data_IF_661643212462
#
_entry.id   IF_661643212462
#
_cell.length_a   1.000
_cell.length_b   1.000
_cell.length_c   1.000
_cell.angle_alpha   90.00
_cell.angle_beta   90.00
_cell.angle_gamma   90.00
#
_symmetry.space_group_name_H-M   'P 1'
#
loop_
_entity.id
_entity.type
_entity.pdbx_description
1 polymer ?
#
# COMPACT_ATOMS: atom_id res chain seq x y z
N UNK A 1 30.32 -7.86 17.71
CA UNK A 1 31.19 -6.95 16.71
C UNK A 1 30.59 -6.76 15.47
N UNK A 2 30.38 -7.64 14.50
CA UNK A 2 29.64 -7.77 13.55
C UNK A 2 28.46 -6.64 13.43
N UNK A 3 27.15 -6.89 14.30
CA UNK A 3 25.91 -6.10 14.26
C UNK A 3 26.54 -4.43 14.62
N UNK A 4 27.43 -4.42 15.00
CA UNK A 4 27.87 -2.67 15.54
C UNK A 4 28.80 -2.27 14.07
N UNK A 5 29.17 -2.93 13.37
CA UNK A 5 30.18 -2.46 11.32
C UNK A 5 29.22 -2.79 10.82
N UNK A 6 27.79 -3.70 10.78
CA UNK A 6 26.83 -3.45 9.78
C UNK A 6 25.92 -2.44 9.89
N UNK A 7 25.52 -2.00 10.68
CA UNK A 7 24.83 -0.77 11.64
C UNK A 7 25.53 0.81 11.70
N UNK A 8 26.86 0.97 11.47
CA UNK A 8 27.56 2.10 11.44
C UNK A 8 27.45 2.69 10.30
N UNK A 9 27.02 2.69 8.99
CA UNK A 9 26.97 2.88 7.80
C UNK A 9 28.80 2.62 6.98
N UNK A 10 29.17 2.50 7.67
CA UNK A 10 31.03 2.03 7.29
C UNK A 10 30.94 0.87 5.90
N UNK A 11 30.23 0.27 5.86
CA UNK A 11 30.23 -0.63 4.51
C UNK A 11 29.58 -0.50 3.44
N UNK A 12 29.68 -0.35 2.54
CA UNK A 12 29.15 -0.62 0.64
C UNK A 12 27.65 -1.59 0.85
N UNK A 13 27.01 -1.15 -0.32
CA UNK A 13 26.28 -2.00 -0.08
C UNK A 13 26.39 -3.82 -0.30
N UNK A 14 27.38 -3.61 -1.59
CA UNK A 14 27.93 -4.78 -1.78
C UNK A 14 28.58 -5.49 -0.85
N UNK A 15 29.08 -4.56 -0.02
CA UNK A 15 29.35 -5.29 1.21
C UNK A 15 28.93 -5.91 2.34
N UNK A 16 27.67 -5.35 2.53
CA UNK A 16 26.67 -5.53 3.55
C UNK A 16 25.79 -7.18 3.08
N UNK A 17 25.66 -7.20 1.56
CA UNK A 17 25.19 -8.09 1.13
C UNK A 17 26.42 -9.47 1.08
N UNK A 18 27.85 -9.18 0.80
CA UNK A 18 28.49 -10.17 1.03
C UNK A 18 28.38 -11.04 2.37
N UNK A 19 29.03 -9.89 3.71
CA UNK A 19 28.81 -10.33 5.26
C UNK A 19 27.66 -11.19 5.25
N UNK A 20 26.07 -11.11 4.91
CA UNK A 20 25.13 -11.31 5.03
C UNK A 20 25.19 -13.07 4.79
N UNK A 21 25.26 -12.89 3.65
CA UNK A 21 25.48 -14.09 2.27
C UNK A 21 26.67 -15.10 3.61
N UNK A 22 27.72 -14.43 4.24
CA UNK A 22 28.52 -15.50 5.00
C UNK A 22 28.20 -15.57 6.07
N UNK A 23 27.37 -14.92 6.67
CA UNK A 23 26.59 -15.44 7.84
C UNK A 23 25.85 -16.58 7.55
N UNK A 24 24.65 -16.94 6.78
CA UNK A 24 24.03 -17.83 6.26
C UNK A 24 24.93 -18.94 5.88
N UNK A 25 25.90 -18.84 5.40
CA UNK A 25 26.79 -19.67 4.81
C UNK A 25 27.29 -20.75 5.79
N UNK A 26 27.51 -19.27 6.85
CA UNK A 26 28.05 -20.16 8.17
C UNK A 26 27.01 -20.88 9.01
N UNK A 27 25.92 -20.64 8.51
CA UNK A 27 24.83 -21.55 9.85
C UNK A 27 24.64 -22.77 9.26
N UNK A 28 24.31 -22.69 7.66
CA UNK A 28 24.54 -24.27 6.56
C UNK A 28 25.47 -24.70 7.19
N UNK A 29 27.03 -24.47 7.84
CA UNK A 29 28.08 -25.34 7.53
C UNK A 29 27.47 -26.02 9.36
N UNK A 30 26.69 -25.03 10.11
CA UNK A 30 26.64 -25.70 11.57
C UNK A 30 25.77 -27.23 11.56
N UNK A 31 26.35 -28.23 12.61
CA UNK A 31 25.19 -29.22 12.89
C UNK A 31 25.94 -30.00 13.69
N UNK A 32 24.99 -30.57 14.45
CA UNK A 32 25.03 -31.81 15.76
C UNK A 32 26.54 -31.85 16.67
N UNK A 33 27.27 -32.46 15.53
CA UNK A 33 28.50 -32.61 15.48
C UNK A 33 29.67 -31.56 16.37
N UNK A 34 29.22 -30.22 15.25
CA UNK A 34 30.33 -28.75 15.51
C UNK A 34 29.37 -28.12 16.83
N UNK A 35 28.34 -28.27 17.19
CA UNK A 35 27.47 -27.34 18.20
C UNK A 35 26.60 -28.52 18.90
N UNK A 36 27.17 -29.13 19.74
CA UNK A 36 26.10 -30.32 19.77
C UNK A 36 25.12 -29.97 21.04
N UNK A 37 24.99 -28.77 21.86
CA UNK A 37 24.47 -28.00 22.97
C UNK A 37 23.81 -27.03 22.00
N UNK A 38 23.59 -26.61 20.89
CA UNK A 38 22.96 -25.89 19.87
C UNK A 38 23.41 -24.12 19.96
N UNK A 39 24.34 -23.97 20.89
CA UNK A 39 24.21 -22.38 21.31
C UNK A 39 24.97 -21.68 20.48
N UNK A 40 25.79 -22.34 19.57
CA UNK A 40 26.34 -21.27 18.70
C UNK A 40 25.42 -21.06 17.66
N UNK A 41 24.50 -22.26 17.23
CA UNK A 41 23.16 -21.59 16.42
C UNK A 41 21.81 -20.75 16.63
N UNK A 42 21.68 -20.91 18.08
CA UNK A 42 21.00 -20.22 19.04
C UNK A 42 21.54 -18.83 18.41
N UNK A 43 22.68 -18.34 18.92
CA UNK A 43 23.48 -17.30 19.10
C UNK A 43 23.67 -16.68 17.04
N UNK A 44 23.96 -17.45 16.48
CA UNK A 44 23.75 -17.18 14.94
C UNK A 44 22.44 -16.93 14.32
N UNK A 45 21.13 -17.33 14.81
CA UNK A 45 20.04 -17.62 14.46
C UNK A 45 19.41 -16.26 14.90
N UNK A 46 19.97 -15.98 16.14
CA UNK A 46 19.36 -14.20 16.83
C UNK A 46 20.00 -13.24 16.36
N UNK A 47 21.10 -13.32 15.86
CA UNK A 47 22.05 -12.48 14.97
C UNK A 47 21.21 -12.19 13.50
N UNK A 48 21.05 -13.01 13.04
CA UNK A 48 20.51 -13.49 12.16
C UNK A 48 19.25 -12.07 11.76
N UNK A 49 18.10 -12.77 12.84
CA UNK A 49 16.80 -12.22 13.21
C UNK A 49 17.35 -10.53 13.43
N UNK A 50 18.12 -10.27 14.26
CA UNK A 50 18.19 -9.13 14.78
C UNK A 50 19.04 -8.12 13.66
N UNK A 51 19.67 -8.52 12.58
CA UNK A 51 20.28 -7.92 11.40
C UNK A 51 19.12 -7.59 10.65
N UNK A 52 18.01 -8.66 10.39
CA UNK A 52 16.86 -8.96 9.39
C UNK A 52 16.25 -7.88 10.22
N UNK A 53 15.87 -7.53 11.40
CA UNK A 53 14.80 -6.49 11.77
C UNK A 53 15.47 -5.56 12.02
N UNK A 54 16.44 -5.29 11.69
CA UNK A 54 16.62 -3.33 11.64
C UNK A 54 16.61 -2.92 10.79
N UNK A 55 16.03 -1.15 11.53
CA UNK A 55 15.67 -0.10 10.43
C UNK A 55 16.82 0.72 9.55
N UNK A 56 16.74 0.67 8.73
CA UNK A 56 17.32 1.64 7.48
C UNK A 56 17.76 0.86 6.50
N UNK A 57 18.71 1.62 5.84
CA UNK A 57 19.37 1.06 4.45
C UNK A 57 19.97 -0.44 4.01
N UNK A 58 20.94 -0.82 5.22
CA UNK A 58 20.91 -1.82 5.31
C UNK A 58 20.31 -2.84 5.24
N UNK A 59 18.82 -2.62 5.65
CA UNK A 59 17.67 -4.02 5.66
C UNK A 59 17.33 -3.81 4.66
N UNK A 60 17.05 -3.10 3.58
CA UNK A 60 16.61 -3.35 2.39
C UNK A 60 17.38 -4.03 1.34
N UNK A 61 18.80 -4.20 1.52
CA UNK A 61 19.51 -5.13 0.72
C UNK A 61 19.65 -6.43 1.74
N UNK A 62 18.98 -6.46 2.99
CA UNK A 62 19.53 -7.94 3.54
C UNK A 62 17.98 -8.51 3.36
N UNK A 63 17.10 -7.54 2.93
CA UNK A 63 15.95 -8.59 2.64
C UNK A 63 15.84 -8.76 1.04
N UNK A 64 16.48 -8.07 -0.18
CA UNK A 64 16.52 -8.29 -1.40
C UNK A 64 17.96 -9.38 -1.67
N UNK A 65 18.98 -10.03 -0.68
CA UNK A 65 19.26 -10.82 -0.23
C UNK A 65 18.84 -12.39 0.11
N UNK A 66 17.87 -12.16 0.86
CA UNK A 66 16.69 -13.16 1.11
C UNK A 66 15.99 -13.16 0.28
N UNK A 67 15.48 -12.60 -0.13
CA UNK A 67 14.31 -12.63 -1.49
C UNK A 67 15.50 -13.43 -3.25
N UNK A 68 16.58 -13.01 -3.23
CA UNK A 68 17.63 -13.09 -4.46
C UNK A 68 17.45 -14.85 -5.09
N UNK A 69 16.98 -15.77 -4.11
CA UNK A 69 16.90 -17.22 -4.60
C UNK A 69 17.90 -18.06 -3.83
N UNK A 70 18.66 -17.64 -4.02
CA UNK A 70 20.51 -18.63 -3.69
C UNK A 70 20.67 -18.72 -1.85
N UNK A 71 19.56 -18.47 -1.45
CA UNK A 71 19.63 -19.18 0.01
C UNK A 71 18.46 -20.28 0.03
N UNK A 72 18.50 -21.31 0.92
CA UNK A 72 17.77 -22.04 0.94
C UNK A 72 17.35 -21.81 2.73
N UNK A 73 16.38 -20.67 2.51
CA UNK A 73 15.94 -19.66 4.40
C UNK A 73 15.46 -20.89 4.66
N UNK A 74 14.18 -22.20 4.53
CA UNK A 74 13.26 -22.63 4.87
C UNK A 74 14.09 -24.10 5.83
N UNK A 75 15.54 -24.57 5.36
CA UNK A 75 15.93 -25.33 5.76
C UNK A 75 16.84 -24.50 6.71
N UNK A 76 17.19 -23.49 6.19
CA UNK A 76 17.95 -22.60 7.38
C UNK A 76 17.03 -22.14 8.60
N UNK A 77 15.60 -21.91 8.49
CA UNK A 77 14.82 -21.82 9.07
C UNK A 77 14.55 -23.16 10.42
N UNK A 78 14.32 -23.78 9.68
CA UNK A 78 13.89 -25.23 10.40
C UNK A 78 15.74 -25.70 11.44
N UNK A 79 16.61 -25.69 11.12
CA UNK A 79 18.01 -25.67 11.75
C UNK A 79 18.32 -24.81 12.18
N UNK A 80 18.01 -23.79 12.57
CA UNK A 80 18.36 -22.88 13.69
C UNK A 80 16.90 -22.21 14.24
N UNK A 81 16.02 -23.00 13.88
CA UNK A 81 14.70 -22.66 15.13
C UNK A 81 14.39 -21.12 14.71
N UNK A 82 14.66 -20.54 14.26
CA UNK A 82 13.97 -19.05 14.08
C UNK A 82 12.89 -18.61 13.08
N UNK A 83 12.28 -17.77 12.79
CA UNK A 83 11.56 -17.30 11.55
C UNK A 83 12.85 -15.93 11.11
N UNK A 84 13.60 -15.84 10.16
CA UNK A 84 14.34 -14.85 9.95
C UNK A 84 13.96 -14.07 8.58
N UNK A 85 12.21 -14.87 7.80
CA UNK A 85 11.53 -14.06 6.86
C UNK A 85 10.99 -12.78 7.90
N UNK A 86 11.36 -11.71 7.25
CA UNK A 86 10.16 -10.88 7.34
C UNK A 86 9.31 -11.28 7.75
N UNK A 87 8.10 -10.99 8.73
CA UNK A 87 6.72 -10.00 9.26
C UNK A 87 6.76 -8.98 8.51
N UNK A 88 6.84 -8.89 7.36
CA UNK A 88 6.50 -7.56 6.50
C UNK A 88 5.21 -7.51 6.61
N UNK A 89 4.46 -8.41 7.14
CA UNK A 89 3.05 -8.74 6.88
C UNK A 89 2.13 -7.87 7.96
N UNK A 90 3.15 -6.88 9.39
CA UNK A 90 2.26 -6.36 10.08
C UNK A 90 2.17 -4.47 10.00
N UNK A 91 3.23 -4.12 9.16
CA UNK A 91 3.45 -3.12 8.58
C UNK A 91 2.23 -2.11 8.12
N UNK A 92 1.32 -1.53 8.05
CA UNK A 92 1.14 -0.67 6.82
C UNK A 92 1.68 0.16 5.53
N UNK A 93 1.60 -0.38 4.34
CA UNK A 93 2.47 0.65 3.23
C UNK A 93 2.82 2.03 3.83
N UNK A 94 4.44 2.30 3.16
CA UNK A 94 4.60 3.98 3.70
C UNK A 94 3.56 5.20 2.99
N UNK A 95 3.11 4.69 1.61
CA UNK A 95 2.29 5.60 0.97
C UNK A 95 1.37 5.64 1.82
N UNK A 96 0.70 6.89 1.82
CA UNK A 96 -0.32 7.24 2.52
C UNK A 96 -0.31 9.05 1.99
N UNK A 97 -1.74 8.97 2.31
CA UNK A 97 -2.61 10.59 1.95
C UNK A 97 -2.58 11.27 2.66
N UNK A 98 -2.23 10.82 4.94
CA UNK A 98 -2.72 11.81 5.47
C UNK A 98 -1.40 11.77 6.13
N UNK A 99 -0.22 10.66 6.59
CA UNK A 99 0.53 10.94 7.00
C UNK A 99 1.42 10.77 6.90
N UNK A 100 2.77 11.52 6.82
CA UNK A 100 4.59 11.37 6.59
C UNK A 100 4.83 10.06 6.17
N UNK A 101 5.47 9.53 5.58
CA UNK A 101 6.42 8.18 4.74
C UNK A 101 6.74 7.57 6.69
N UNK A 102 7.62 8.32 6.93
CA UNK A 102 8.24 7.96 8.09
C UNK A 102 7.36 7.09 9.42
N UNK A 103 6.15 8.08 9.59
CA UNK A 103 5.04 8.00 10.61
C UNK A 103 4.20 6.94 10.12
N UNK A 104 3.69 7.02 8.47
CA UNK A 104 3.43 5.67 7.86
C UNK A 104 3.97 4.47 8.09
N UNK A 105 5.28 4.41 7.79
CA UNK A 105 6.09 3.11 8.35
C UNK A 105 5.87 2.62 9.27
N UNK A 106 5.65 3.21 9.93
CA UNK A 106 5.71 2.68 11.91
C UNK A 106 4.25 2.19 12.56
N UNK A 107 3.01 1.97 11.32
CA UNK A 107 1.54 2.31 11.56
C UNK A 107 1.26 0.67 11.56
N UNK A 108 0.54 -0.22 12.36
CA UNK A 108 0.22 -1.17 12.39
C UNK A 108 -1.50 -1.13 11.65
N UNK A 109 -1.70 -2.20 10.52
CA UNK A 109 -3.29 -2.28 10.07
C UNK A 109 -3.96 -2.23 11.30
N UNK A 110 -3.66 -2.58 12.32
CA UNK A 110 -4.62 -2.27 12.78
C UNK A 110 -5.12 -0.76 13.85
N UNK A 111 -3.99 -0.11 13.85
CA UNK A 111 -4.17 1.05 14.48
C UNK A 111 -4.91 2.17 13.24
N UNK A 112 -4.31 1.80 12.37
CA UNK A 112 -4.37 2.33 10.86
C UNK A 112 -6.20 2.29 10.46
N UNK A 113 -6.73 1.15 10.90
CA UNK A 113 -8.07 0.59 10.79
C UNK A 113 -8.80 1.46 11.63
N UNK A 114 -8.42 1.58 12.88
CA UNK A 114 -9.27 2.08 13.77
C UNK A 114 -9.43 3.88 13.13
N UNK A 115 -8.50 4.49 12.94
CA UNK A 115 -8.68 6.22 12.74
C UNK A 115 -9.18 6.01 11.40
N UNK A 116 -9.12 5.20 10.20
CA UNK A 116 -9.71 5.39 9.21
C UNK A 116 -11.52 4.70 8.94
N UNK A 117 -12.08 3.85 9.93
CA UNK A 117 -13.00 3.33 10.41
C UNK A 117 -14.09 4.37 10.97
N UNK A 118 -13.42 5.24 11.97
CA UNK A 118 -13.76 6.40 12.60
C UNK A 118 -14.09 7.24 11.49
N UNK A 119 -13.63 7.95 10.89
CA UNK A 119 -14.20 8.32 9.26
C UNK A 119 -14.82 8.02 8.53
N UNK A 120 -14.64 6.44 8.06
CA UNK A 120 -15.81 5.73 7.47
C UNK A 120 -17.58 5.91 8.45
N UNK A 121 -17.40 5.66 9.55
CA UNK A 121 -18.34 5.94 10.24
C UNK A 121 -18.98 7.23 10.46
N UNK A 122 -18.45 8.37 10.40
CA UNK A 122 -18.52 9.66 10.19
C UNK A 122 -19.63 10.21 8.74
N UNK A 123 -18.70 9.27 7.50
CA UNK A 123 -19.20 9.35 6.25
C UNK A 123 -20.32 8.59 6.26
N UNK A 124 -21.14 7.58 6.93
CA UNK A 124 -22.12 7.09 6.91
C UNK A 124 -23.18 7.76 7.73
N UNK A 125 -22.62 8.25 8.72
CA UNK A 125 -23.76 9.78 8.88
C UNK A 125 -24.16 10.36 8.21
N UNK A 126 -23.25 10.89 7.03
CA UNK A 126 -23.55 12.07 6.32
C UNK A 126 -24.46 11.63 5.33
N UNK A 127 -23.97 10.34 4.72
CA UNK A 127 -24.73 9.41 3.71
C UNK A 127 -24.97 8.22 3.72
N UNK A 128 -26.11 7.21 4.20
CA UNK A 128 -25.96 6.50 4.52
C UNK A 128 -26.22 5.16 3.68
N UNK A 129 -26.05 5.60 2.12
CA UNK A 129 -25.09 4.69 1.13
C UNK A 129 -23.87 4.09 1.25
N UNK A 130 -22.93 4.80 2.07
CA UNK A 130 -21.48 4.40 2.37
C UNK A 130 -21.92 2.81 2.96
N UNK A 131 -23.38 2.52 4.28
CA UNK A 131 -22.81 1.57 4.79
C UNK A 131 -22.76 0.31 4.67
N UNK A 132 -23.24 0.01 3.13
CA UNK A 132 -22.65 -1.67 2.63
C UNK A 132 -22.13 -1.67 2.53
N UNK A 133 -20.81 -0.94 2.49
CA UNK A 133 -19.07 -1.11 2.42
C UNK A 133 -18.78 -1.26 3.68
N UNK A 134 -19.34 -1.11 4.93
CA UNK A 134 -19.19 -1.38 6.22
C UNK A 134 -18.65 -3.20 6.13
N UNK A 135 -19.50 -3.87 5.41
CA UNK A 135 -19.53 -5.17 5.41
C UNK A 135 -18.91 -5.96 4.68
N UNK A 136 -17.94 -4.94 4.06
CA UNK A 136 -16.71 -5.22 3.13
C UNK A 136 -15.39 -4.49 3.16
N UNK A 137 -15.16 -3.51 2.28
CA UNK A 137 -13.87 -2.66 2.64
C UNK A 137 -13.69 -2.42 4.12
N UNK A 138 -14.66 -2.11 4.67
CA UNK A 138 -14.40 -1.87 6.63
C UNK A 138 -14.61 -2.42 7.28
N UNK A 139 -15.23 -4.17 6.77
CA UNK A 139 -15.56 -4.80 7.54
C UNK A 139 -13.92 -5.05 8.20
N UNK A 140 -14.16 -5.94 9.80
CA UNK A 140 -12.70 -6.33 10.67
C UNK A 140 -12.02 -7.56 9.85
N UNK A 141 -12.24 -8.05 8.53
CA UNK A 141 -11.80 -8.96 8.17
C UNK A 141 -11.10 -8.66 6.97
N UNK A 142 -11.17 -7.05 6.44
CA UNK A 142 -10.25 -6.27 6.09
C UNK A 142 -9.04 -5.96 6.15
N UNK A 143 -8.77 -6.30 7.52
CA UNK A 143 -7.17 -5.99 7.79
C UNK A 143 -6.85 -7.18 7.16
N UNK A 144 -7.16 -8.02 7.26
CA UNK A 144 -6.22 -9.46 7.31
C UNK A 144 -6.46 -9.85 5.77
N UNK A 145 -7.31 -9.32 5.18
CA UNK A 145 -7.31 -9.28 3.40
C UNK A 145 -6.15 -8.80 2.58
N UNK A 146 -4.83 -9.99 2.13
CA UNK A 146 -3.81 -9.65 1.23
C UNK A 146 -4.65 -9.75 -0.29
N UNK A 147 -4.67 -8.63 -1.07
CA UNK A 147 -4.79 -8.50 -2.63
C UNK A 147 -4.12 -9.20 -3.59
N UNK A 148 -2.98 -9.65 -2.97
CA UNK A 148 -1.62 -10.65 -3.91
C UNK A 148 -1.95 -11.86 -3.45
N UNK A 149 -2.57 -12.13 -2.63
CA UNK A 149 -2.75 -13.59 -1.91
C UNK A 149 -4.30 -14.09 -2.75
N UNK A 150 -5.09 -13.37 -3.51
CA UNK A 150 -6.42 -13.40 -3.49
C UNK A 150 -6.62 -13.71 -5.27
N UNK A 151 -7.26 -14.46 -5.58
CA UNK A 151 -7.39 -14.79 -6.88
C UNK A 151 -7.84 -13.75 -8.00
N UNK A 152 -7.51 -14.02 -9.44
CA UNK A 152 -8.01 -12.52 -10.18
C UNK A 152 -9.59 -12.58 -10.10
N UNK A 153 -10.57 -13.59 -10.02
CA UNK A 153 -12.03 -13.41 -9.48
C UNK A 153 -12.44 -12.78 -8.59
N UNK A 154 -11.49 -12.58 -7.90
CA UNK A 154 -12.09 -12.40 -5.77
C UNK A 154 -11.39 -10.46 -6.22
N UNK A 155 -10.36 -10.56 -6.74
CA UNK A 155 -9.52 -9.16 -7.45
C UNK A 155 -10.37 -8.19 -7.97
N UNK A 156 -11.27 -9.02 -9.14
CA UNK A 156 -12.12 -8.25 -9.95
C UNK A 156 -13.35 -7.70 -8.98
N UNK A 157 -13.74 -8.33 -8.14
CA UNK A 157 -15.05 -7.75 -7.68
C UNK A 157 -14.28 -7.22 -6.03
N UNK A 158 -13.40 -7.21 -5.93
CA UNK A 158 -12.52 -6.44 -5.01
C UNK A 158 -12.72 -4.69 -5.60
N UNK A 159 -12.25 -4.66 -7.05
CA UNK A 159 -12.19 -3.90 -7.96
C UNK A 159 -13.61 -2.82 -8.01
N UNK A 160 -14.66 -4.14 -8.32
CA UNK A 160 -15.83 -3.39 -8.35
C UNK A 160 -16.43 -2.68 -7.54
N UNK A 161 -16.33 -3.08 -6.11
CA UNK A 161 -17.04 -2.50 -4.60
C UNK A 161 -15.97 -1.17 -4.93
N UNK A 162 -14.36 -0.85 -5.15
CA UNK A 162 -13.51 -0.06 -4.92
C UNK A 162 -14.11 0.97 -5.72
N UNK A 163 -14.31 0.61 -6.84
CA UNK A 163 -15.04 1.82 -8.09
C UNK A 163 -15.89 2.07 -7.33
N UNK A 164 -16.81 1.21 -6.87
CA UNK A 164 -18.37 2.13 -6.51
C UNK A 164 -18.17 2.78 -5.10
N UNK A 165 -17.55 2.28 -4.28
CA UNK A 165 -17.07 3.23 -3.51
C UNK A 165 -16.55 5.01 -3.58
N UNK A 166 -15.52 4.83 -4.66
CA UNK A 166 -15.00 6.19 -5.25
C UNK A 166 -16.14 6.91 -6.02
N UNK A 167 -17.01 6.27 -6.54
CA UNK A 167 -17.81 7.36 -7.28
C UNK A 167 -18.54 7.61 -6.12
N UNK A 168 -18.93 7.41 -5.40
CA UNK A 168 -19.33 7.94 -3.95
C UNK A 168 -19.13 8.87 -3.69
N UNK A 169 -17.78 8.67 -3.22
CA UNK A 169 -17.03 9.31 -2.55
C UNK A 169 -16.25 10.50 -3.16
N UNK A 170 -16.50 10.46 -4.18
CA UNK A 170 -16.11 11.79 -4.96
C UNK A 170 -16.68 13.06 -4.90
N UNK A 171 -17.93 13.14 -4.50
CA UNK A 171 -18.37 14.53 -3.98
C UNK A 171 -18.60 15.05 -2.50
N UNK A 172 -17.60 14.36 -1.62
CA UNK A 172 -16.91 14.28 -0.34
C UNK A 172 -15.90 14.70 -0.17
N UNK A 173 -14.89 14.33 -1.25
CA UNK A 173 -12.86 14.34 -1.07
C UNK A 173 -12.40 15.65 -0.03
N UNK A 174 -13.45 16.76 -0.44
CA UNK A 174 -13.00 17.85 0.76
C UNK A 174 -13.13 17.90 2.20
N UNK A 175 -13.77 16.57 2.78
CA UNK A 175 -14.18 16.48 3.67
C UNK A 175 -13.09 15.33 4.23
N UNK A 176 -12.37 16.09 5.61
CA UNK A 176 -11.62 14.72 6.77
C UNK A 176 -11.80 12.97 6.79
N UNK A 177 -12.94 12.70 7.08
CA UNK A 177 -13.97 11.65 6.86
C UNK A 177 -13.77 10.70 5.35
N UNK A 178 -13.85 11.23 4.46
CA UNK A 178 -13.73 10.98 3.23
C UNK A 178 -12.30 10.49 2.80
N UNK A 179 -11.40 11.14 3.11
CA UNK A 179 -10.03 11.59 2.76
C UNK A 179 -9.42 10.10 3.81
N UNK A 180 -9.47 10.09 5.19
CA UNK A 180 -9.53 8.86 6.24
C UNK A 180 -10.15 7.70 5.83
N UNK A 181 -11.30 7.65 5.08
CA UNK A 181 -11.72 6.52 4.56
C UNK A 181 -11.25 5.91 3.13
N UNK A 182 -10.60 6.82 2.20
CA UNK A 182 -9.78 6.28 1.34
C UNK A 182 -8.59 6.05 1.38
N UNK A 183 -8.36 6.88 2.54
CA UNK A 183 -6.79 5.91 2.85
C UNK A 183 -6.64 4.44 3.34
N UNK A 184 -7.23 4.74 3.99
CA UNK A 184 -7.27 2.78 4.53
C UNK A 184 -7.26 1.57 3.11
N UNK A 185 -8.35 2.30 2.10
CA UNK A 185 -8.31 1.75 0.72
C UNK A 185 -6.85 1.77 -0.16
N UNK A 186 -6.41 2.52 0.03
CA UNK A 186 -4.65 2.79 -0.19
C UNK A 186 -3.84 2.18 -0.06
N UNK A 187 -4.05 2.13 1.50
CA UNK A 187 -2.99 1.52 2.57
C UNK A 187 -3.24 -0.15 2.36
N UNK A 188 -4.47 -0.46 2.56
CA UNK A 188 -4.52 -1.88 2.68
C UNK A 188 -4.99 -2.42 1.64
N UNK A 189 -5.48 -1.93 0.39
CA UNK A 189 -5.98 -3.00 -0.88
C UNK A 189 -4.90 -2.20 -2.06
N UNK A 190 -3.78 -0.92 -1.67
CA UNK A 190 -3.37 -0.63 -3.22
C UNK A 190 -3.85 -0.03 -3.63
N UNK A 191 -4.77 0.86 -3.74
CA UNK A 191 -5.67 1.09 -5.46
C UNK A 191 -4.83 2.16 -5.88
N UNK A 192 -3.96 2.78 -5.49
CA UNK A 192 -3.29 3.51 -5.83
C UNK A 192 -2.56 3.01 -7.44
N UNK A 193 -1.93 1.73 -6.96
CA UNK A 193 -1.50 0.49 -8.08
C UNK A 193 -2.44 -0.21 -9.08
N UNK A 194 -3.69 -0.74 -7.96
CA UNK A 194 -4.48 -1.40 -9.14
C UNK A 194 -5.57 -0.87 -9.82
N UNK A 195 -5.86 0.24 -8.72
CA UNK A 195 -7.07 1.40 -9.37
C UNK A 195 -6.96 2.29 -9.73
N UNK A 196 -5.77 2.59 -10.41
CA UNK A 196 -5.44 4.03 -10.32
C UNK A 196 -6.39 5.16 -11.30
N UNK A 197 -6.78 4.53 -12.59
CA UNK A 197 -7.69 4.94 -12.78
C UNK A 197 -8.71 5.83 -12.09
N UNK A 198 -9.17 4.90 -12.06
CA UNK A 198 -10.61 5.23 -10.87
C UNK A 198 -10.26 5.94 -9.68
N UNK A 199 -9.04 6.11 -8.91
CA UNK A 199 -8.31 6.54 -7.85
C UNK A 199 -8.23 8.14 -8.59
N UNK A 200 -7.17 8.45 -9.86
CA UNK A 200 -7.43 9.58 -10.51
C UNK A 200 -8.41 10.51 -10.95
N UNK A 201 -9.75 9.48 -11.37
CA UNK A 201 -10.89 10.03 -12.18
C UNK A 201 -11.31 10.87 -11.23
N UNK A 202 -11.48 10.49 -9.80
CA UNK A 202 -12.23 10.79 -8.35
C UNK A 202 -11.66 11.57 -7.89
N UNK A 203 -10.28 12.04 -8.07
CA UNK A 203 -9.27 13.26 -7.37
C UNK A 203 -9.36 14.15 -8.19
N UNK A 204 -9.32 14.19 -9.56
CA UNK A 204 -8.87 15.08 -10.90
C UNK A 204 -10.00 16.34 -10.48
N UNK A 205 -11.40 16.07 -10.31
CA UNK A 205 -11.80 17.70 -10.12
C UNK A 205 -11.40 18.26 -8.79
N UNK A 206 -10.75 17.67 -7.88
CA UNK A 206 -10.10 18.24 -7.05
C UNK A 206 -8.47 18.67 -6.85
N UNK A 207 -8.16 18.90 -8.30
CA UNK A 207 -6.97 19.03 -8.78
C UNK A 207 -6.19 20.05 -7.84
N UNK A 208 -6.77 21.21 -7.40
CA UNK A 208 -5.86 22.39 -6.67
C UNK A 208 -6.11 21.79 -4.96
N UNK A 209 -6.63 21.00 -4.43
CA UNK A 209 -6.12 20.84 -2.74
C UNK A 209 -4.95 20.12 -2.90
N UNK A 210 -4.77 20.18 -1.66
CA UNK A 210 -3.24 19.98 -1.43
C UNK A 210 -3.11 18.29 -1.30
N UNK A 211 -4.39 17.32 -1.05
CA UNK A 211 -4.54 15.80 -0.68
C UNK A 211 -4.13 15.44 -2.38
N UNK A 212 -4.67 16.46 -3.76
CA UNK A 212 -4.18 16.07 -4.88
C UNK A 212 -3.37 16.08 -4.79
N UNK A 213 -1.94 16.37 -4.47
CA UNK A 213 -0.68 16.77 -4.57
C UNK A 213 0.00 15.52 -3.53
N UNK A 214 -0.38 15.52 -2.52
CA UNK A 214 -0.05 14.32 -1.99
C UNK A 214 -0.35 12.55 -2.47
N UNK A 215 -1.67 12.86 -3.63
CA UNK A 215 -2.10 11.68 -4.02
C UNK A 215 -0.99 11.26 -5.29
N UNK A 216 -0.40 12.36 -5.56
CA UNK A 216 0.25 12.37 -7.24
C UNK A 216 2.00 12.11 -6.05
N UNK A 217 2.38 12.15 -5.49
CA UNK A 217 3.54 12.03 -4.47
C UNK A 217 3.55 10.04 -4.19
N UNK A 218 2.62 9.62 -4.15
CA UNK A 218 2.35 8.35 -3.96
C UNK A 218 1.82 7.06 -5.24
N UNK A 219 1.61 7.49 -6.45
CA UNK A 219 1.29 7.33 -7.52
C UNK A 219 2.52 6.47 -8.07
N UNK A 220 2.45 5.42 -8.69
CA UNK A 220 3.15 4.19 -9.53
C UNK A 220 4.04 5.01 -9.94
N UNK A 221 5.19 4.82 -10.80
CA UNK A 221 5.54 5.26 -11.92
C UNK A 221 5.38 5.13 -13.62
N UNK A 222 4.34 4.03 -12.78
CA UNK A 222 3.52 3.64 -14.41
C UNK A 222 2.20 4.17 -14.11
N UNK A 223 1.91 5.29 -15.00
CA UNK A 223 0.34 5.65 -14.85
C UNK A 223 -0.76 5.34 -16.45
N UNK A 224 -1.84 4.71 -15.90
CA UNK A 224 -2.60 5.06 -17.22
C UNK A 224 -2.12 5.94 -18.39
N UNK A 225 -2.84 5.56 -19.74
CA UNK A 225 -1.77 6.15 -20.60
C UNK A 225 -2.45 7.45 -21.24
N UNK A 226 -3.76 7.97 -20.57
CA UNK A 226 -5.15 9.08 -20.27
C UNK A 226 -4.17 10.27 -19.96
N UNK A 227 -3.82 9.76 -18.49
CA UNK A 227 -3.17 10.59 -17.55
C UNK A 227 -1.95 11.04 -17.35
N UNK A 228 -0.89 10.38 -18.64
CA UNK A 228 0.42 10.56 -18.77
C UNK A 228 0.78 12.02 -18.67
N UNK A 229 0.06 13.35 -19.03
CA UNK A 229 0.37 14.28 -18.71
C UNK A 229 0.61 15.03 -17.79
N UNK A 230 0.40 13.85 -16.61
CA UNK A 230 0.47 14.56 -15.32
C UNK A 230 1.79 13.90 -14.68
N UNK A 231 2.74 13.71 -15.54
CA UNK A 231 4.46 13.30 -15.45
C UNK A 231 4.83 14.48 -15.00
N UNK A 232 4.85 15.41 -15.57
CA UNK A 232 5.85 17.36 -14.54
C UNK A 232 5.49 17.27 -13.56
N UNK A 233 3.80 16.83 -13.25
CA UNK A 233 3.59 17.84 -11.69
C UNK A 233 4.15 16.29 -10.72
N UNK A 234 3.81 15.26 -11.20
CA UNK A 234 4.11 14.30 -10.25
C UNK A 234 5.94 14.43 -9.90
N UNK A 235 6.56 15.16 -10.86
CA UNK A 235 8.02 15.42 -11.15
C UNK A 235 8.09 16.74 -10.19
N UNK A 236 7.62 17.62 -10.36
CA UNK A 236 7.54 18.92 -9.77
C UNK A 236 6.73 18.62 -8.09
N UNK A 237 5.93 18.06 -7.69
CA UNK A 237 4.98 17.82 -6.83
C UNK A 237 4.33 19.15 -6.55
N UNK A 238 3.27 19.49 -7.28
CA UNK A 238 2.90 20.64 -7.98
C UNK A 238 1.35 20.31 -8.51
N UNK A 239 0.39 21.14 -8.03
CA UNK A 239 -0.86 21.11 -8.48
C UNK A 239 -0.76 21.32 -10.18
N UNK A 240 -1.68 20.42 -10.90
CA UNK A 240 -1.57 20.89 -12.45
C UNK A 240 -3.01 21.90 -12.29
N UNK A 241 -2.48 23.03 -13.11
CA UNK A 241 -3.45 24.47 -13.93
C UNK A 241 -4.41 23.85 -14.42
N UNK A 242 -5.74 24.20 -14.54
CA UNK A 242 -7.09 23.85 -14.88
C UNK A 242 -6.88 23.94 -16.45
N UNK A 243 -6.31 25.56 -16.85
CA UNK A 243 -5.73 25.21 -18.43
C UNK A 243 -5.62 24.39 -19.14
N UNK A 244 -4.52 23.21 -18.21
CA UNK A 244 -3.51 22.18 -18.69
C UNK A 244 -4.47 20.77 -18.85
N UNK A 245 -5.81 20.39 -18.06
CA UNK A 245 -6.76 19.94 -17.97
C UNK A 245 -7.69 19.90 -18.64
N UNK A 246 -7.72 21.68 -19.13
CA UNK A 246 -9.19 21.58 -20.60
C UNK A 246 -8.06 21.59 -21.74
N UNK A 247 -7.33 21.95 -21.93
CA UNK A 247 -6.24 21.59 -23.07
C UNK A 247 -6.20 20.12 -23.35
N UNK A 248 -5.88 19.31 -22.60
CA UNK A 248 -5.91 17.90 -22.62
C UNK A 248 -7.27 17.37 -23.04
N UNK A 249 -8.03 17.79 -22.40
CA UNK A 249 -9.45 17.41 -22.70
C UNK A 249 -9.91 17.38 -24.05
N UNK A 250 -9.56 19.05 -24.61
CA UNK A 250 -9.96 18.94 -26.13
C UNK A 250 -9.33 18.40 -27.20
N UNK A 251 -7.95 17.68 -26.70
CA UNK A 251 -7.09 16.92 -27.49
C UNK A 251 -7.06 15.80 -27.49
N UNK A 252 -7.65 14.74 -26.41
CA UNK A 252 -7.64 13.43 -26.03
C UNK A 252 -9.37 12.75 -25.98
N UNK A 253 -9.89 12.26 -27.03
CA UNK A 253 -11.12 12.03 -26.30
C UNK A 253 -11.40 10.79 -25.20
N UNK A 254 -10.28 9.84 -25.06
CA UNK A 254 -10.11 9.16 -24.10
C UNK A 254 -10.01 9.58 -22.45
N UNK A 255 -9.41 10.80 -22.49
CA UNK A 255 -9.35 11.77 -21.16
C UNK A 255 -10.94 12.63 -21.06
N UNK A 256 -11.82 13.17 -22.00
CA UNK A 256 -12.93 13.44 -22.17
C UNK A 256 -14.22 12.44 -21.52
N UNK A 257 -13.46 11.31 -22.31
CA UNK A 257 -14.99 10.12 -21.70
C UNK A 257 -14.82 9.61 -20.36
N UNK A 258 -13.88 9.66 -19.92
CA UNK A 258 -13.71 9.07 -18.53
C UNK A 258 -13.93 10.06 -17.56
N UNK A 259 -13.68 11.61 -17.83
CA UNK A 259 -13.89 12.84 -17.06
C UNK A 259 -15.38 12.29 -16.44
N UNK A 260 -16.40 12.32 -17.59
CA UNK A 260 -18.09 12.32 -17.70
C UNK A 260 -18.34 11.39 -16.60
N UNK A 261 -18.08 10.38 -15.74
CA UNK A 261 -18.19 9.45 -15.62
C UNK A 261 -18.40 9.82 -13.61
N UNK A 262 -18.29 11.01 -13.44
CA UNK A 262 -18.66 11.55 -11.95
C UNK A 262 -19.89 12.37 -12.25
N UNK A 263 -19.92 13.13 -13.11
CA UNK A 263 -20.99 13.96 -13.49
C UNK A 263 -22.72 13.22 -13.83
N UNK A 264 -22.82 12.10 -14.24
CA UNK A 264 -24.05 12.02 -14.92
C UNK A 264 -25.22 10.82 -13.94
N UNK A 265 -24.33 9.79 -13.25
CA UNK A 265 -24.79 9.47 -12.57
C UNK A 265 -25.92 9.64 -11.13
N UNK A 266 -26.23 10.51 -10.96
CA UNK A 266 -26.62 11.55 -9.89
C UNK A 266 -28.21 11.77 -9.92
N UNK A 267 -28.51 11.35 -11.11
CA UNK A 267 -30.71 11.10 -11.51
C UNK A 267 -30.83 10.15 -11.14
N UNK A 268 -31.25 10.12 -9.64
CA UNK A 268 -32.21 9.13 -9.26
C UNK A 268 -33.28 8.64 -10.14
N UNK A 269 -33.50 7.51 -10.44
CA UNK A 269 -34.80 6.60 -10.49
C UNK A 269 -35.72 6.52 -10.05
N UNK A 270 -36.57 7.43 -10.09
CA UNK A 270 -37.70 7.06 -8.82
C UNK A 270 -38.15 5.76 -9.19
N UNK A 271 -38.27 5.13 -8.26
CA UNK A 271 -39.31 3.89 -7.52
C UNK A 271 -40.53 4.21 -8.33
N UNK A 272 -40.83 3.50 -9.07
CA UNK A 272 -42.18 3.49 -9.54
C UNK A 272 -43.24 2.36 -8.50
N UNK A 273 -43.52 3.00 -7.76
CA UNK A 273 -44.39 1.88 -6.85
C UNK A 273 -45.64 2.23 -7.58
N UNK A 274 -46.13 0.75 -8.50
CA UNK A 274 -47.46 0.62 -8.66
C UNK A 274 -48.43 0.36 -7.45
N UNK A 275 -49.12 1.46 -6.85
CA UNK A 275 -50.11 1.43 -6.45
C UNK A 275 -51.56 1.13 -7.50
N UNK A 276 -52.11 0.03 -7.24
CA UNK A 276 -53.06 -0.86 -8.41
C UNK A 276 -54.18 -0.49 -6.86
N UNK A 277 -55.53 0.23 -7.07
CA UNK A 277 -56.26 0.58 -6.40
C UNK A 277 -57.03 0.65 -7.82
#
# INVERSE_FOLDING_TARGET
VIRAVLTGQVLQEKQIAVVFKSLVLAAHRLNDEIDPEGQVRKELGSTLIDLSRHTGDSSDIIQSVIQEGDLDVEALEMKLDVSIRQQKVLQAPEDSLIFEPRVAATQSFQALYTICLEGFEELCQLDPRFRPFALTLFSEQSQSEDRTQMTAGENAELDAKIEAFLRLAGSRLRLMPAIKAVEWLIRRFQIHEDNTKALLTTFLPYHSIPAFVTLLSILPAKIPAEYRFLHPYIRSLTSPPRSVLVHEAIQKSDFLSNSRICSCDWKEKPSRTSTAC
#
